data_IF_475081694497
#
_entry.id   IF_475081694497
#
_cell.length_a   1.000
_cell.length_b   1.000
_cell.length_c   1.000
_cell.angle_alpha   90.00
_cell.angle_beta   90.00
_cell.angle_gamma   90.00
#
_symmetry.space_group_name_H-M   'P 1'
#
loop_
_entity.id
_entity.type
_entity.pdbx_description
1 polymer ?
#
# COMPACT_ATOMS: atom_id res chain seq x y z
N UNK A 1 -23.88 -29.70 18.26
CA UNK A 1 -23.01 -28.84 18.36
C UNK A 1 -21.65 -29.06 17.80
N UNK A 2 -21.19 -29.12 17.04
CA UNK A 2 -19.68 -29.38 16.09
C UNK A 2 -18.65 -28.81 17.73
N UNK A 3 -17.68 -29.60 18.00
CA UNK A 3 -16.78 -29.27 18.62
C UNK A 3 -16.04 -28.96 17.65
N UNK A 4 -15.12 -27.77 18.20
CA UNK A 4 -14.39 -26.94 17.94
C UNK A 4 -13.25 -27.62 18.02
N UNK A 5 -12.44 -27.75 17.12
CA UNK A 5 -11.03 -28.76 18.03
C UNK A 5 -9.75 -27.49 17.44
N UNK A 6 -9.39 -26.94 18.47
CA UNK A 6 -8.10 -25.87 18.57
C UNK A 6 -7.10 -26.43 17.53
N UNK A 7 -7.13 -25.09 16.70
CA UNK A 7 -5.48 -25.86 16.18
C UNK A 7 -4.55 -24.57 16.38
N UNK A 8 -3.29 -24.27 16.88
CA UNK A 8 -2.38 -23.65 17.32
C UNK A 8 -2.17 -23.23 15.75
N UNK A 9 -2.15 -21.97 15.82
CA UNK A 9 -1.43 -20.42 14.77
C UNK A 9 -0.20 -21.20 14.27
N UNK A 10 0.45 -21.38 13.30
CA UNK A 10 1.94 -21.75 13.32
C UNK A 10 2.80 -20.56 13.76
N UNK A 11 3.96 -21.01 14.09
CA UNK A 11 5.17 -20.34 14.57
C UNK A 11 5.16 -18.71 13.44
N UNK A 12 5.25 -17.51 13.98
CA UNK A 12 5.26 -16.89 12.99
C UNK A 12 7.05 -16.65 12.68
N UNK A 13 6.98 -16.64 11.28
CA UNK A 13 8.53 -16.61 10.42
C UNK A 13 9.07 -15.37 10.86
N UNK A 14 9.64 -15.71 11.43
CA UNK A 14 11.25 -14.63 11.88
C UNK A 14 11.82 -13.97 10.19
N UNK A 15 12.30 -13.01 10.24
CA UNK A 15 13.38 -12.51 10.03
C UNK A 15 14.97 -12.96 10.07
N UNK A 16 15.72 -13.08 9.51
CA UNK A 16 16.92 -13.21 9.96
C UNK A 16 17.33 -11.94 10.80
N UNK A 17 17.99 -12.01 11.73
CA UNK A 17 18.35 -10.84 12.67
C UNK A 17 19.39 -10.10 12.35
N UNK A 18 20.12 -9.86 11.03
CA UNK A 18 20.25 -8.94 9.69
C UNK A 18 19.59 -7.73 8.91
N UNK A 19 18.04 -8.67 8.95
CA UNK A 19 17.13 -8.21 7.75
C UNK A 19 17.33 -6.76 7.96
N UNK A 20 17.35 -6.05 6.89
CA UNK A 20 16.92 -4.67 6.86
C UNK A 20 15.32 -4.16 7.69
N UNK A 21 15.39 -3.07 7.96
CA UNK A 21 14.57 -2.32 7.92
C UNK A 21 13.83 -1.55 6.82
N UNK A 22 12.92 -1.75 6.32
CA UNK A 22 11.81 -1.09 5.41
C UNK A 22 11.13 -0.30 6.54
N UNK A 23 10.72 1.35 5.64
CA UNK A 23 9.81 1.94 5.95
C UNK A 23 9.50 2.61 4.37
N UNK A 24 7.95 2.23 4.52
CA UNK A 24 7.01 2.58 3.70
C UNK A 24 6.24 3.72 3.80
N UNK A 25 6.70 5.20 3.26
CA UNK A 25 5.73 6.09 3.41
C UNK A 25 5.00 6.47 1.93
N UNK A 26 3.44 6.32 2.18
CA UNK A 26 2.82 6.45 1.39
C UNK A 26 2.23 7.91 1.46
N UNK A 27 1.98 8.52 0.99
CA UNK A 27 1.44 9.97 0.99
C UNK A 27 -0.07 10.34 0.23
N UNK A 28 -0.74 10.40 0.98
CA UNK A 28 -2.08 10.70 0.49
C UNK A 28 -2.62 11.97 -0.37
N UNK A 29 -3.26 11.46 -1.42
CA UNK A 29 -3.66 12.78 -2.86
C UNK A 29 -2.27 13.08 -3.24
N UNK A 30 -1.34 12.39 -2.70
CA UNK A 30 -0.29 13.05 -3.79
C UNK A 30 0.29 12.47 -5.34
N UNK A 31 0.20 13.35 -6.04
CA UNK A 31 0.24 13.08 -7.67
C UNK A 31 2.07 13.15 -8.07
N UNK A 32 2.59 12.65 -8.75
CA UNK A 32 4.02 13.10 -9.43
C UNK A 32 3.95 13.99 -9.57
N UNK A 33 3.18 15.41 -9.56
CA UNK A 33 3.51 16.43 -10.04
C UNK A 33 3.44 17.30 -9.16
N UNK A 34 2.89 16.79 -7.87
CA UNK A 34 2.80 17.99 -6.56
C UNK A 34 4.82 18.20 -6.33
N UNK A 35 5.49 17.47 -5.82
CA UNK A 35 7.05 17.25 -5.16
C UNK A 35 7.82 17.88 -6.46
N UNK A 36 8.37 18.61 -5.60
CA UNK A 36 9.87 19.35 -6.67
C UNK A 36 10.93 18.46 -7.18
N UNK A 37 10.69 17.77 -6.59
CA UNK A 37 12.04 16.12 -6.94
C UNK A 37 11.55 15.67 -8.13
N UNK A 38 10.41 15.70 -8.75
CA UNK A 38 9.32 14.95 -9.79
C UNK A 38 9.04 16.05 -10.64
N UNK A 39 9.38 17.53 -10.29
CA UNK A 39 8.73 18.45 -11.80
C UNK A 39 7.54 19.33 -11.01
N UNK A 40 7.03 18.97 -9.62
CA UNK A 40 6.10 20.18 -8.90
C UNK A 40 6.34 21.66 -8.65
N UNK A 41 5.31 21.96 -8.09
CA UNK A 41 5.68 23.35 -7.62
C UNK A 41 6.30 23.17 -6.02
N UNK A 42 5.50 21.97 -5.30
CA UNK A 42 6.25 21.80 -3.83
C UNK A 42 7.18 21.69 -3.23
N UNK A 43 8.16 22.85 -2.52
CA UNK A 43 9.36 22.50 -2.61
C UNK A 43 8.97 21.32 -1.51
N UNK A 44 9.71 20.47 -1.25
CA UNK A 44 9.34 19.25 -0.96
C UNK A 44 11.34 18.67 -0.42
N UNK A 45 12.44 19.45 0.28
CA UNK A 45 13.60 18.54 0.76
C UNK A 45 13.78 17.54 1.00
N UNK A 46 13.29 16.92 1.85
CA UNK A 46 13.03 15.46 1.96
C UNK A 46 13.44 14.54 1.20
N UNK A 47 11.83 15.02 0.17
CA UNK A 47 11.63 14.01 -0.91
C UNK A 47 13.34 14.39 -1.73
N UNK A 48 13.28 15.44 -1.85
CA UNK A 48 14.35 15.51 -2.68
C UNK A 48 15.57 14.67 -2.67
N UNK A 49 16.13 14.66 -0.90
CA UNK A 49 17.32 13.99 -0.40
C UNK A 49 17.31 12.59 -0.53
N UNK A 50 15.99 11.72 -0.38
CA UNK A 50 15.63 10.78 -0.94
C UNK A 50 16.13 10.05 -2.35
N UNK A 51 15.18 11.16 -2.88
CA UNK A 51 15.53 11.18 -4.59
C UNK A 51 16.74 10.94 -4.97
N UNK A 52 17.89 11.80 -4.35
CA UNK A 52 19.08 12.19 -4.49
C UNK A 52 20.17 10.77 -4.09
N UNK A 53 19.62 10.13 -2.95
CA UNK A 53 20.41 9.24 -2.13
C UNK A 53 19.64 7.59 -2.84
N UNK A 54 18.67 7.75 -3.79
CA UNK A 54 17.93 6.52 -3.70
C UNK A 54 17.70 6.01 -5.31
N UNK A 55 16.92 5.59 -5.51
CA UNK A 55 16.44 5.13 -7.42
C UNK A 55 14.91 5.60 -7.38
N UNK A 56 14.48 6.82 -8.43
CA UNK A 56 13.23 7.29 -9.05
C UNK A 56 13.01 6.28 -9.76
N UNK A 57 11.69 5.89 -9.82
CA UNK A 57 10.56 5.22 -10.86
C UNK A 57 10.20 6.01 -11.27
N UNK A 58 9.77 6.48 -12.74
CA UNK A 58 8.86 7.34 -13.60
C UNK A 58 7.63 6.62 -14.21
N UNK A 59 7.49 5.45 -14.11
CA UNK A 59 6.24 4.26 -14.62
C UNK A 59 6.21 3.62 -13.50
N UNK A 60 5.84 4.18 -12.52
CA UNK A 60 4.71 3.46 -11.74
C UNK A 60 2.82 3.62 -11.25
N UNK A 61 2.61 3.01 -11.12
CA UNK A 61 1.37 2.65 -11.14
C UNK A 61 0.66 2.01 -10.25
N UNK A 62 -0.31 2.65 -9.62
CA UNK A 62 -1.62 2.73 -8.63
C UNK A 62 -2.91 2.40 -8.91
N UNK A 63 -3.73 1.97 -8.28
CA UNK A 63 -5.10 2.31 -8.53
C UNK A 63 -5.10 3.99 -8.60
N UNK A 64 -6.56 4.24 -8.87
CA UNK A 64 -7.16 5.03 -8.66
C UNK A 64 -7.56 5.95 -7.29
N UNK A 65 -7.18 4.65 -6.79
CA UNK A 65 -7.94 5.87 -5.17
C UNK A 65 -6.96 5.23 -4.09
N UNK A 66 -7.40 5.60 -3.03
CA UNK A 66 -6.29 5.46 -1.75
C UNK A 66 -6.55 4.41 -1.07
N UNK A 67 -7.80 3.76 -0.79
CA UNK A 67 -8.14 2.42 -0.46
C UNK A 67 -8.04 1.22 -0.79
N UNK A 68 -8.01 1.15 -2.30
CA UNK A 68 -7.82 0.07 -2.93
C UNK A 68 -6.27 -0.27 -3.20
N UNK A 69 -5.61 1.12 -3.51
CA UNK A 69 -3.93 1.13 -2.88
C UNK A 69 -3.01 0.77 -2.20
N UNK A 70 -4.35 0.86 -0.79
CA UNK A 70 -3.68 0.52 0.05
C UNK A 70 -3.54 -1.00 0.31
N UNK A 71 -4.91 -1.57 0.52
CA UNK A 71 -5.49 -2.56 0.56
C UNK A 71 -4.89 -3.57 -0.19
N UNK A 72 -3.91 -3.37 -1.84
CA UNK A 72 -3.01 -3.67 -2.77
C UNK A 72 -2.01 -4.51 -1.99
N UNK A 73 -1.52 -2.69 -1.46
CA UNK A 73 -0.23 -3.00 -0.80
C UNK A 73 0.21 -3.91 0.59
N UNK A 74 -0.82 -3.77 1.50
CA UNK A 74 -1.04 -4.27 2.84
C UNK A 74 -0.65 -5.76 2.42
N UNK A 75 -2.18 -6.04 1.70
CA UNK A 75 -2.39 -8.00 1.16
C UNK A 75 -1.55 -8.79 -0.09
N UNK A 76 -0.97 -7.75 -0.70
CA UNK A 76 0.05 -8.38 -1.46
C UNK A 76 -0.85 -8.62 -2.69
N UNK A 77 -1.93 -8.30 -3.16
CA UNK A 77 -2.77 -8.91 -4.01
C UNK A 77 -3.78 -7.96 -5.02
N UNK A 78 -4.28 -7.97 -5.70
CA UNK A 78 -5.42 -7.04 -6.67
C UNK A 78 -6.30 -6.81 -5.50
N UNK A 79 -6.73 -5.73 -5.36
CA UNK A 79 -7.79 -4.34 -4.50
C UNK A 79 -8.98 -5.21 -4.64
N UNK A 80 -9.36 -5.70 -5.46
CA UNK A 80 -11.01 -6.58 -6.26
C UNK A 80 -11.26 -7.76 -5.34
N UNK A 81 -9.96 -8.71 -5.19
CA UNK A 81 -9.87 -9.86 -4.30
C UNK A 81 -9.76 -10.21 -2.90
N UNK A 82 -9.70 -8.65 -2.64
CA UNK A 82 -9.97 -8.52 -1.08
C UNK A 82 -10.92 -7.46 -0.68
N UNK A 83 -12.32 -7.56 -1.35
CA UNK A 83 -13.68 -6.73 -1.95
C UNK A 83 -12.82 -5.10 -2.22
N UNK A 84 -11.97 -4.59 -2.00
CA UNK A 84 -11.85 -3.11 -1.95
C UNK A 84 -11.57 -2.73 -3.59
N UNK A 85 -12.75 -2.89 -4.49
CA UNK A 85 -12.75 -2.39 -5.56
C UNK A 85 -12.68 -0.80 -5.53
N UNK A 86 -13.04 0.04 -4.89
CA UNK A 86 -13.53 1.16 -4.57
C UNK A 86 -13.30 2.08 -3.05
N UNK A 87 -13.15 3.25 -2.84
CA UNK A 87 -13.26 3.51 -1.34
C UNK A 87 -14.34 3.36 -0.91
N UNK A 88 -14.20 3.15 0.70
CA UNK A 88 -15.56 2.56 1.27
C UNK A 88 -16.23 3.21 1.70
N UNK A 89 -16.67 4.40 1.29
CA UNK A 89 -18.05 5.04 1.23
C UNK A 89 -18.68 4.51 0.18
N UNK A 90 -18.13 4.02 -0.65
CA UNK A 90 -18.87 3.30 -2.15
C UNK A 90 -18.70 1.72 -1.93
N UNK A 91 -18.81 1.45 -0.70
CA UNK A 91 -19.27 -0.13 -0.75
C UNK A 91 -20.29 -0.42 -1.19
N UNK A 92 -20.67 -1.38 -1.60
CA UNK A 92 -21.45 -2.28 -2.03
C UNK A 92 -21.72 -4.09 -2.31
N UNK A 93 -23.07 -4.39 -2.38
CA UNK A 93 -22.98 -5.90 -2.58
C UNK A 93 -22.15 -6.96 -4.14
N UNK A 94 -21.50 -6.29 -4.72
CA UNK A 94 -20.98 -6.78 -5.56
C UNK A 94 -19.75 -7.49 -5.52
N UNK A 95 -19.10 -8.33 -6.27
CA UNK A 95 -17.96 -9.11 -6.30
C UNK A 95 -17.07 -7.89 -6.56
N UNK A 96 -15.93 -7.76 -4.83
CA UNK A 96 -14.50 -7.18 -4.89
C UNK A 96 -15.06 -5.97 -4.62
N UNK A 97 -16.68 -5.17 -4.52
CA UNK A 97 -17.03 -3.83 -4.08
C UNK A 97 -17.23 -3.77 -2.36
N UNK A 98 -17.10 -4.51 -1.76
CA UNK A 98 -17.85 -5.21 -0.52
C UNK A 98 -17.27 -4.45 0.95
N UNK A 99 -16.33 -3.72 0.72
CA UNK A 99 -15.31 -2.64 1.64
C UNK A 99 -13.86 -2.56 1.80
#
# INVERSE_FOLDING_TARGET
MQESTYSPLPDPQRLPDDAPNILVVLIDDAGPALPECLGGDVHTPTLQNVKEGGMGFNRFHTTAMCSPTRSSLLCGRNHTFVGNGQIREFANDWDGYSG
#
